data_IF_046110576365
#
_entry.id   IF_046110576365
#
_cell.length_a   1.000
_cell.length_b   1.000
_cell.length_c   1.000
_cell.angle_alpha   90.00
_cell.angle_beta   90.00
_cell.angle_gamma   90.00
#
_symmetry.space_group_name_H-M   'P 1'
#
loop_
_entity.id
_entity.type
_entity.pdbx_description
1 polymer ?
#
# COMPACT_ATOMS: atom_id res chain seq x y z
N UNK A 1 -69.39 -38.01 -55.49
CA UNK A 1 -68.40 -39.01 -55.45
C UNK A 1 -67.18 -37.36 -55.84
N UNK A 2 -66.23 -37.28 -54.93
CA UNK A 2 -65.35 -38.07 -53.84
C UNK A 2 -64.53 -37.26 -52.82
N UNK A 3 -64.69 -37.44 -51.49
CA UNK A 3 -62.94 -36.95 -50.78
C UNK A 3 -62.72 -36.05 -50.14
N UNK A 4 -62.71 -35.15 -49.55
CA UNK A 4 -61.91 -34.99 -48.16
C UNK A 4 -59.99 -34.51 -48.02
N UNK A 5 -59.89 -33.94 -46.99
CA UNK A 5 -58.60 -33.92 -46.55
C UNK A 5 -57.81 -32.90 -47.39
N UNK A 6 -57.05 -31.82 -46.62
CA UNK A 6 -55.94 -31.39 -45.86
C UNK A 6 -55.30 -30.01 -45.81
N UNK A 7 -56.12 -29.62 -44.31
CA UNK A 7 -55.25 -29.52 -42.89
C UNK A 7 -53.69 -29.38 -43.16
N UNK A 8 -53.29 -28.26 -42.98
CA UNK A 8 -52.37 -28.22 -41.82
C UNK A 8 -50.96 -26.73 -42.26
N UNK A 9 -51.57 -25.67 -42.09
CA UNK A 9 -49.76 -25.16 -41.35
C UNK A 9 -49.54 -25.02 -40.07
N UNK A 10 -47.91 -25.73 -40.35
CA UNK A 10 -47.41 -25.35 -39.13
C UNK A 10 -45.74 -24.63 -39.53
N UNK A 11 -45.29 -23.23 -39.20
CA UNK A 11 -43.74 -23.34 -39.12
C UNK A 11 -42.89 -21.98 -38.53
N UNK A 12 -43.63 -21.73 -37.76
CA UNK A 12 -43.07 -20.55 -36.63
C UNK A 12 -42.67 -21.50 -35.55
N UNK A 13 -41.27 -21.71 -36.07
CA UNK A 13 -40.49 -22.47 -34.85
C UNK A 13 -39.22 -21.76 -34.92
N UNK A 14 -39.23 -20.79 -35.72
CA UNK A 14 -37.26 -19.90 -35.75
C UNK A 14 -37.10 -18.75 -34.60
N UNK A 15 -38.20 -18.18 -34.07
CA UNK A 15 -38.54 -16.69 -33.90
C UNK A 15 -37.89 -17.50 -32.27
N UNK A 16 -38.35 -18.42 -31.63
CA UNK A 16 -37.97 -18.91 -30.31
C UNK A 16 -37.04 -19.95 -29.75
N UNK A 17 -35.67 -19.49 -30.49
CA UNK A 17 -34.72 -19.92 -29.77
C UNK A 17 -33.54 -18.83 -29.67
N UNK A 18 -33.33 -17.50 -30.10
CA UNK A 18 -32.74 -16.81 -29.17
C UNK A 18 -33.23 -15.97 -27.82
N UNK A 19 -34.44 -16.32 -27.55
CA UNK A 19 -34.93 -15.87 -25.92
C UNK A 19 -34.54 -17.22 -25.11
N UNK A 20 -33.87 -18.30 -25.13
CA UNK A 20 -32.97 -18.93 -24.83
C UNK A 20 -31.95 -19.01 -24.13
N UNK A 21 -31.26 -18.04 -25.01
CA UNK A 21 -29.72 -16.75 -24.63
C UNK A 21 -29.53 -16.59 -24.10
N UNK A 22 -31.02 -15.34 -23.91
CA UNK A 22 -31.12 -14.28 -23.42
C UNK A 22 -30.36 -14.27 -21.70
N UNK A 23 -30.56 -15.20 -21.12
CA UNK A 23 -29.84 -15.47 -19.40
C UNK A 23 -28.39 -15.77 -19.45
N UNK A 24 -28.05 -16.20 -20.44
CA UNK A 24 -26.49 -16.27 -20.55
C UNK A 24 -25.90 -14.97 -20.98
N UNK A 25 -26.48 -14.02 -22.00
CA UNK A 25 -26.23 -12.97 -22.54
C UNK A 25 -26.12 -11.47 -21.38
N UNK A 26 -27.26 -11.79 -20.43
CA UNK A 26 -27.44 -10.69 -19.04
C UNK A 26 -26.20 -11.61 -18.32
N UNK A 27 -25.82 -12.56 -18.07
CA UNK A 27 -25.31 -13.08 -16.99
C UNK A 27 -23.78 -12.57 -17.72
N UNK A 28 -23.22 -12.40 -18.63
CA UNK A 28 -22.30 -11.93 -19.22
C UNK A 28 -22.02 -10.56 -18.76
N UNK A 29 -23.31 -9.65 -19.17
CA UNK A 29 -23.05 -8.28 -18.83
C UNK A 29 -23.21 -7.75 -17.27
N UNK A 30 -23.31 -8.56 -16.40
CA UNK A 30 -22.84 -8.36 -14.68
C UNK A 30 -21.42 -9.07 -14.78
N UNK A 31 -20.93 -9.06 -15.73
CA UNK A 31 -19.47 -8.80 -15.54
C UNK A 31 -18.84 -7.64 -14.68
N UNK A 32 -19.48 -7.24 -13.94
CA UNK A 32 -19.48 -5.38 -12.83
C UNK A 32 -18.31 -6.10 -12.22
N UNK A 33 -16.98 -5.46 -13.14
CA UNK A 33 -15.96 -5.13 -12.08
C UNK A 33 -15.70 -5.92 -10.77
N UNK A 34 -15.62 -6.85 -10.97
CA UNK A 34 -14.40 -7.66 -9.35
C UNK A 34 -13.04 -7.04 -9.47
N UNK A 35 -13.06 -6.09 -9.25
CA UNK A 35 -11.85 -5.45 -8.49
C UNK A 35 -11.81 -5.84 -7.41
N UNK A 36 -10.80 -7.10 -7.35
CA UNK A 36 -10.21 -7.37 -6.15
C UNK A 36 -9.90 -6.35 -5.31
N UNK A 37 -10.29 -6.09 -4.41
CA UNK A 37 -9.80 -5.24 -3.47
C UNK A 37 -8.40 -5.72 -2.95
N UNK A 38 -7.75 -6.01 -3.79
CA UNK A 38 -6.21 -6.51 -2.86
C UNK A 38 -5.48 -6.02 -1.96
N UNK A 39 -5.64 -6.43 -0.46
CA UNK A 39 -5.09 -6.50 0.90
C UNK A 39 -3.80 -5.38 0.47
N UNK A 40 -4.08 -3.79 1.42
CA UNK A 40 -3.33 -2.82 1.24
C UNK A 40 -2.04 -3.91 1.45
N UNK A 41 -0.87 -3.20 1.19
CA UNK A 41 0.55 -4.09 1.27
C UNK A 41 0.59 -4.06 2.92
N UNK A 42 0.38 -2.73 3.61
CA UNK A 42 0.41 -3.26 5.36
C UNK A 42 0.06 -4.35 5.48
N UNK A 43 -1.32 -4.03 5.15
CA UNK A 43 -2.37 -5.47 6.18
C UNK A 43 -1.34 -7.54 5.91
N UNK A 44 -0.96 -6.68 4.43
CA UNK A 44 0.17 -8.18 4.09
C UNK A 44 1.26 -8.54 4.88
N UNK A 45 1.80 -7.30 5.13
CA UNK A 45 2.85 -6.77 5.87
C UNK A 45 2.79 -7.90 7.42
N UNK A 46 1.63 -6.91 8.22
CA UNK A 46 1.46 -7.37 9.48
C UNK A 46 0.97 -8.55 9.93
N UNK A 47 -0.09 -8.99 8.38
CA UNK A 47 -0.40 -10.41 8.49
C UNK A 47 0.85 -11.53 8.74
N UNK A 48 1.81 -10.96 7.93
CA UNK A 48 2.78 -12.17 7.62
C UNK A 48 3.53 -12.12 9.36
N UNK A 49 4.25 -10.88 10.11
CA UNK A 49 4.51 -10.79 11.05
C UNK A 49 3.51 -11.40 11.98
N UNK A 50 2.53 -11.20 11.85
CA UNK A 50 1.38 -12.11 12.93
C UNK A 50 1.59 -13.13 13.20
N UNK A 51 1.36 -13.78 12.02
CA UNK A 51 1.54 -15.46 11.86
C UNK A 51 3.31 -15.63 11.78
N UNK A 52 4.36 -15.25 11.98
CA UNK A 52 5.63 -15.02 12.45
C UNK A 52 5.36 -15.27 14.34
N UNK A 53 5.20 -14.42 14.77
CA UNK A 53 4.91 -13.61 16.39
C UNK A 53 4.59 -15.05 16.92
N UNK A 54 2.95 -15.79 16.39
CA UNK A 54 2.17 -16.89 16.65
C UNK A 54 3.57 -18.52 17.17
N UNK A 55 3.86 -18.52 15.66
CA UNK A 55 5.08 -19.61 15.69
C UNK A 55 5.82 -19.32 16.36
N UNK A 56 6.74 -18.18 16.87
CA UNK A 56 8.01 -18.25 17.73
C UNK A 56 7.24 -18.10 18.99
N UNK A 57 5.99 -17.84 19.34
CA UNK A 57 5.15 -17.68 20.29
C UNK A 57 5.72 -16.36 21.32
N UNK A 58 5.97 -15.16 20.48
CA UNK A 58 5.93 -14.04 21.01
C UNK A 58 5.18 -13.02 20.84
N UNK A 59 5.27 -12.39 21.80
CA UNK A 59 4.01 -11.42 22.00
C UNK A 59 4.38 -10.25 21.77
N UNK A 60 3.11 -8.98 21.04
CA UNK A 60 4.19 -7.85 20.06
C UNK A 60 4.11 -7.10 21.37
N UNK A 61 5.13 -6.12 20.96
CA UNK A 61 5.17 -4.95 22.18
C UNK A 61 4.07 -3.81 21.84
N UNK A 62 3.80 -2.99 22.69
CA UNK A 62 2.96 -2.25 23.05
C UNK A 62 2.92 -1.30 22.18
N UNK A 63 1.91 -0.70 21.37
CA UNK A 63 2.22 0.90 20.75
C UNK A 63 2.72 1.65 21.19
N UNK A 64 3.47 2.16 20.82
CA UNK A 64 4.29 3.73 21.20
C UNK A 64 3.11 5.22 21.31
N UNK A 65 3.39 5.25 22.67
CA UNK A 65 2.43 7.06 22.82
C UNK A 65 3.14 7.69 22.00
N UNK A 66 1.87 8.76 21.76
CA UNK A 66 2.26 9.86 20.79
C UNK A 66 3.84 10.55 20.97
N UNK A 67 4.52 10.74 22.27
CA UNK A 67 5.20 11.73 22.60
C UNK A 67 6.64 10.78 21.98
N UNK A 68 6.63 9.59 21.93
CA UNK A 68 7.61 8.82 21.59
C UNK A 68 7.79 8.29 19.86
N UNK A 69 6.36 8.45 19.76
CA UNK A 69 5.94 8.21 18.12
C UNK A 69 6.53 8.92 17.27
N UNK A 70 6.61 10.81 18.09
CA UNK A 70 7.02 11.39 17.30
C UNK A 70 8.61 12.00 17.41
N UNK A 71 8.91 11.18 18.61
CA UNK A 71 10.57 11.80 18.83
C UNK A 71 11.09 10.41 18.39
N UNK A 72 10.71 9.35 17.77
CA UNK A 72 11.38 8.29 16.70
C UNK A 72 11.21 8.18 15.45
N UNK A 73 10.23 8.91 14.62
CA UNK A 73 9.63 8.98 13.30
C UNK A 73 10.34 10.45 13.33
N UNK A 74 10.54 11.25 14.22
CA UNK A 74 11.58 12.38 13.45
C UNK A 74 13.03 12.52 13.77
N UNK A 75 13.75 11.43 14.55
CA UNK A 75 15.23 10.79 14.25
C UNK A 75 15.62 10.14 13.36
N UNK A 76 14.23 8.66 13.19
CA UNK A 76 14.57 8.03 11.79
C UNK A 76 14.16 8.35 10.07
N UNK A 77 13.70 9.51 10.33
CA UNK A 77 13.23 9.89 8.90
C UNK A 77 14.37 11.21 8.79
N UNK A 78 14.02 12.12 9.61
CA UNK A 78 14.98 13.46 9.30
C UNK A 78 16.11 13.87 9.95
N UNK A 79 16.89 12.70 11.00
CA UNK A 79 17.97 12.87 11.78
C UNK A 79 17.98 13.62 12.82
N UNK A 80 16.97 14.46 13.08
CA UNK A 80 16.60 15.44 14.01
C UNK A 80 15.46 15.23 15.37
N UNK A 81 15.70 15.86 16.57
CA UNK A 81 14.60 15.67 17.24
C UNK A 81 13.89 16.77 16.81
N UNK A 82 12.33 16.63 17.35
CA UNK A 82 11.34 17.81 16.46
C UNK A 82 11.92 19.06 17.80
N UNK A 83 11.24 20.28 17.28
CA UNK A 83 11.16 21.32 17.65
C UNK A 83 10.21 22.03 18.70
N UNK A 84 10.19 22.50 19.90
CA UNK A 84 8.94 22.68 20.91
C UNK A 84 8.31 23.29 20.23
N UNK A 85 7.63 23.76 19.50
CA UNK A 85 6.51 24.09 18.44
C UNK A 85 5.99 23.10 17.72
N UNK A 86 6.45 22.13 16.99
CA UNK A 86 5.70 20.87 16.62
C UNK A 86 5.78 20.00 17.02
N UNK A 87 6.62 19.51 18.56
CA UNK A 87 6.05 18.78 19.37
C UNK A 87 4.67 19.22 20.10
N UNK A 88 4.69 20.61 20.22
CA UNK A 88 2.98 21.00 20.72
C UNK A 88 1.72 20.61 20.44
N UNK A 89 2.21 21.29 18.75
CA UNK A 89 1.24 20.89 17.83
C UNK A 89 0.82 19.42 17.50
N UNK A 90 1.61 18.69 17.22
CA UNK A 90 1.75 17.40 17.18
C UNK A 90 0.87 17.05 18.62
N UNK A 91 1.21 16.78 19.46
CA UNK A 91 0.89 16.13 20.77
C UNK A 91 -0.89 17.07 21.01
N UNK A 92 -1.12 18.42 20.59
CA UNK A 92 -2.40 18.98 20.67
C UNK A 92 -3.32 18.30 19.71
N UNK A 93 -2.88 17.50 18.88
CA UNK A 93 -3.84 17.52 17.69
C UNK A 93 -4.28 16.41 17.95
N UNK A 94 -5.55 16.07 17.91
CA UNK A 94 -6.46 14.99 18.24
C UNK A 94 -7.29 14.09 16.87
N UNK A 95 -6.95 14.81 16.17
CA UNK A 95 -7.46 13.95 14.82
C UNK A 95 -6.72 13.01 14.72
N UNK A 96 -7.83 12.18 14.11
CA UNK A 96 -7.58 10.44 13.79
C UNK A 96 -6.46 9.75 12.76
N UNK A 97 -5.89 11.36 11.70
CA UNK A 97 -5.01 10.66 10.59
C UNK A 97 -3.40 11.48 10.97
N UNK A 98 -3.16 11.94 12.43
CA UNK A 98 -1.98 12.86 12.84
C UNK A 98 -0.67 12.63 12.60
N UNK A 99 -0.96 10.91 12.63
CA UNK A 99 0.36 10.10 12.49
C UNK A 99 1.01 9.84 11.18
N UNK A 100 -0.37 10.18 10.37
CA UNK A 100 -0.37 9.48 8.88
C UNK A 100 0.42 11.25 8.12
N UNK A 101 -0.33 12.34 8.67
CA UNK A 101 -0.19 13.67 7.94
C UNK A 101 1.57 14.14 8.73
N UNK A 102 1.93 13.60 9.88
CA UNK A 102 2.73 13.68 10.39
C UNK A 102 4.19 13.24 9.69
N UNK A 103 4.10 11.96 9.41
CA UNK A 103 4.80 11.04 8.45
C UNK A 103 5.22 11.60 6.90
N UNK A 104 3.75 12.21 5.98
CA UNK A 104 3.85 13.20 5.39
C UNK A 104 4.76 14.14 4.82
N UNK A 105 4.24 14.72 6.09
CA UNK A 105 4.87 16.20 6.57
C UNK A 105 6.96 15.91 6.96
N UNK A 106 7.36 14.83 7.17
CA UNK A 106 8.36 14.69 7.66
C UNK A 106 9.02 13.95 6.55
N UNK A 107 8.54 12.97 4.88
CA UNK A 107 9.31 12.85 4.32
C UNK A 107 9.10 13.79 3.05
N UNK A 108 8.16 14.89 3.02
CA UNK A 108 8.26 15.95 2.12
C UNK A 108 9.53 17.13 3.01
N UNK A 109 9.66 16.81 3.78
CA UNK A 109 10.70 17.74 4.80
C UNK A 109 12.52 17.83 3.93
N UNK A 110 12.88 18.39 3.01
CA UNK A 110 14.44 18.59 2.70
C UNK A 110 15.62 18.27 3.45
N UNK A 111 15.37 18.09 4.79
CA UNK A 111 15.89 17.45 5.54
C UNK A 111 15.99 15.91 5.49
N UNK A 112 15.11 15.29 5.48
CA UNK A 112 14.84 13.81 5.22
C UNK A 112 15.82 13.39 4.21
N UNK A 113 16.05 13.91 2.93
CA UNK A 113 16.93 13.73 1.95
C UNK A 113 18.33 13.38 2.02
N UNK A 114 18.47 14.97 2.80
CA UNK A 114 19.91 14.78 3.12
C UNK A 114 20.27 13.66 4.13
N UNK A 115 19.00 13.24 5.67
CA UNK A 115 19.79 12.28 6.38
C UNK A 115 19.39 11.07 5.79
N UNK A 116 18.65 11.04 5.06
CA UNK A 116 18.86 9.53 4.13
C UNK A 116 20.22 9.39 3.50
N UNK A 117 20.46 10.21 2.76
CA UNK A 117 21.73 10.02 2.06
C UNK A 117 23.35 10.16 3.03
N UNK A 118 23.24 10.51 4.02
CA UNK A 118 24.03 10.61 5.18
C UNK A 118 24.32 9.25 5.87
N UNK A 119 22.88 8.86 5.97
CA UNK A 119 22.78 7.46 6.80
C UNK A 119 23.12 6.10 5.75
N UNK A 120 22.57 6.34 4.03
CA UNK A 120 23.38 5.05 3.44
C UNK A 120 24.64 5.36 3.22
N UNK A 121 25.32 6.35 3.21
CA UNK A 121 26.68 6.75 3.15
C UNK A 121 27.26 5.66 3.98
N UNK A 122 26.70 6.17 5.18
CA UNK A 122 27.56 5.12 6.70
C UNK A 122 27.16 3.45 6.42
N UNK A 123 26.31 3.63 5.81
CA UNK A 123 25.52 1.51 5.66
C UNK A 123 26.29 0.97 4.59
N UNK A 124 27.03 1.75 3.61
CA UNK A 124 27.71 1.45 2.81
C UNK A 124 28.86 1.54 2.26
N UNK A 125 29.59 2.72 3.07
CA UNK A 125 31.05 3.04 2.72
C UNK A 125 31.44 2.96 4.14
N UNK A 126 30.90 3.26 5.12
CA UNK A 126 30.97 2.94 6.29
C UNK A 126 32.10 4.59 7.03
N UNK A 127 32.02 4.30 8.22
CA UNK A 127 32.77 5.36 8.90
C UNK A 127 34.25 6.13 7.84
N UNK A 128 34.90 7.16 7.59
CA UNK A 128 36.44 7.12 7.10
C UNK A 128 36.81 7.30 8.87
N UNK A 129 37.82 6.24 8.82
CA UNK A 129 38.48 6.09 10.19
C UNK A 129 39.66 8.00 10.51
N UNK A 130 39.86 8.49 11.38
CA UNK A 130 40.51 9.64 11.60
C UNK A 130 42.05 9.55 11.01
N UNK A 131 42.30 10.80 10.13
CA UNK A 131 43.35 10.40 9.57
C UNK A 131 43.77 9.84 8.32
N UNK A 132 42.42 9.47 7.69
CA UNK A 132 42.60 8.94 7.01
C UNK A 132 41.76 9.90 5.55
N UNK A 133 42.54 10.52 4.22
CA UNK A 133 42.34 11.29 3.62
C UNK A 133 41.56 10.82 2.16
N UNK A 134 41.41 9.55 2.36
CA UNK A 134 40.78 8.95 0.90
C UNK A 134 39.41 9.12 1.24
N UNK A 135 38.66 10.14 0.36
CA UNK A 135 36.68 9.97 0.13
C UNK A 135 37.02 8.75 -0.88
N UNK A 136 36.09 7.51 -0.03
CA UNK A 136 35.85 6.33 -0.48
C UNK A 136 34.48 6.77 -1.71
N UNK A 137 34.30 8.21 -1.43
CA UNK A 137 33.31 8.22 -2.67
C UNK A 137 33.84 8.89 -3.66
N UNK A 138 35.44 8.98 -4.00
CA UNK A 138 35.64 9.81 -5.05
C UNK A 138 35.21 9.20 -6.58
N UNK A 139 35.77 7.47 -6.40
CA UNK A 139 35.38 6.93 -7.74
C UNK A 139 33.51 6.94 -7.93
N UNK A 140 32.45 7.00 -7.49
CA UNK A 140 31.31 7.13 -7.21
C UNK A 140 30.76 8.46 -8.25
N UNK A 141 31.69 9.74 -7.63
CA UNK A 141 31.10 11.47 -8.14
C UNK A 141 31.40 11.82 -9.40
N UNK A 142 32.49 10.75 -10.29
CA UNK A 142 32.71 10.63 -11.43
C UNK A 142 32.05 10.07 -12.43
N UNK A 143 30.77 9.80 -12.31
CA UNK A 143 29.88 9.34 -13.37
C UNK A 143 28.57 10.30 -13.11
#
# INVERSE_FOLDING_TARGET
MLTQLIYSGPGERDAMSWLKLAPLFVVSLIGAAVSADEPRLRDRIDGSLASAWQREKLTPAVPATDAEFLRRTSLDLVGSIPTHDEAVAFLDDVSPGKRDALIERLLADPRHAQHQADLWDLILFGRNPPGDDTDKREGVQDC
#
